data_IF_700469474128
#
_entry.id   IF_700469474128
#
_cell.length_a   1.000
_cell.length_b   1.000
_cell.length_c   1.000
_cell.angle_alpha   90.00
_cell.angle_beta   90.00
_cell.angle_gamma   90.00
#
_symmetry.space_group_name_H-M   'P 1'
#
loop_
_entity.id
_entity.type
_entity.pdbx_description
1 polymer ?
#
# COMPACT_ATOMS: atom_id res chain seq x y z
N UNK A 1 -3.86 -36.82 -8.65
CA UNK A 1 -3.50 -35.71 -8.18
C UNK A 1 -3.36 -35.91 -6.42
N UNK A 2 -2.29 -35.53 -5.91
CA UNK A 2 -2.35 -35.46 -4.55
C UNK A 2 -2.88 -34.72 -3.55
N UNK A 3 -3.79 -35.36 -2.58
CA UNK A 3 -4.55 -34.43 -1.33
C UNK A 3 -3.11 -32.63 -0.88
N UNK A 4 -1.83 -33.89 -1.40
CA UNK A 4 -0.94 -32.66 -0.53
C UNK A 4 -0.79 -31.46 -1.97
N UNK A 5 -0.79 -31.89 -3.00
CA UNK A 5 -0.40 -30.67 -3.94
C UNK A 5 -2.14 -29.67 -3.93
N UNK A 6 -2.77 -30.54 -3.98
CA UNK A 6 -4.47 -29.62 -3.93
C UNK A 6 -4.59 -28.54 -2.07
N UNK A 7 -3.62 -29.04 -1.53
CA UNK A 7 -4.11 -28.08 -0.62
C UNK A 7 -2.93 -26.90 -0.56
N UNK A 8 -1.60 -27.28 -1.12
CA UNK A 8 -0.76 -26.00 -1.32
C UNK A 8 -1.26 -25.16 -2.77
N UNK A 9 -2.04 -25.34 -3.30
CA UNK A 9 -2.51 -25.04 -4.40
C UNK A 9 -3.89 -24.04 -3.65
N UNK A 10 -4.35 -24.12 -2.82
CA UNK A 10 -5.55 -23.54 -2.53
C UNK A 10 -4.60 -22.55 -1.48
N UNK A 11 -3.38 -22.48 -0.77
CA UNK A 11 -2.95 -21.81 -0.04
C UNK A 11 -2.33 -20.67 -0.72
N UNK A 12 -1.43 -21.04 -2.10
CA UNK A 12 -0.91 -19.85 -3.15
C UNK A 12 -2.34 -19.22 -3.09
N UNK A 13 -3.44 -19.60 -3.91
CA UNK A 13 -4.41 -19.17 -4.22
C UNK A 13 -4.63 -18.02 -3.35
N UNK A 14 -5.11 -18.40 -1.84
CA UNK A 14 -5.55 -17.30 -0.77
C UNK A 14 -4.87 -16.74 -0.19
N UNK A 15 -3.67 -16.82 -0.35
CA UNK A 15 -2.44 -15.07 -0.64
C UNK A 15 -2.60 -14.05 -1.18
N UNK A 16 -2.88 -14.90 -2.65
CA UNK A 16 -2.87 -13.88 -3.88
C UNK A 16 -4.20 -13.43 -3.71
N UNK A 17 -5.08 -13.63 -3.40
CA UNK A 17 -6.79 -13.28 -2.84
C UNK A 17 -6.81 -12.15 -2.01
N UNK A 18 -5.77 -12.50 -1.03
CA UNK A 18 -5.63 -11.48 0.02
C UNK A 18 -5.19 -10.24 -0.96
N UNK A 19 -3.91 -10.44 -1.09
CA UNK A 19 -2.83 -9.40 -1.66
C UNK A 19 -3.88 -8.27 -2.90
N UNK A 20 -5.01 -9.02 -3.66
CA UNK A 20 -5.78 -8.19 -4.38
C UNK A 20 -6.79 -7.35 -3.70
N UNK A 21 -7.34 -8.57 -2.54
CA UNK A 21 -8.13 -7.33 -1.47
C UNK A 21 -7.85 -6.74 -1.15
N UNK A 22 -6.54 -6.36 -0.58
CA UNK A 22 -6.26 -4.82 -0.03
C UNK A 22 -6.03 -3.97 -0.90
N UNK A 23 -5.05 -4.76 -2.54
CA UNK A 23 -5.34 -3.86 -3.58
C UNK A 23 -6.39 -2.89 -3.82
N UNK A 24 -7.62 -4.10 -4.09
CA UNK A 24 -8.84 -3.31 -3.91
C UNK A 24 -9.50 -2.22 -3.27
N UNK A 25 -9.28 -2.60 -2.07
CA UNK A 25 -9.70 -1.59 -0.54
C UNK A 25 -8.77 -0.59 -0.70
N UNK A 26 -7.66 -0.47 -1.12
CA UNK A 26 -6.79 0.52 -1.08
C UNK A 26 -7.22 1.75 -2.11
N UNK A 27 -7.84 0.98 -3.40
CA UNK A 27 -8.21 1.61 -4.93
C UNK A 27 -9.42 2.16 -4.43
N UNK A 28 -10.63 1.51 -3.69
CA UNK A 28 -11.59 2.09 -3.24
C UNK A 28 -11.43 3.29 -2.07
N UNK A 29 -10.65 3.08 -1.17
CA UNK A 29 -10.60 4.77 0.16
C UNK A 29 -9.52 5.45 -0.91
N UNK A 30 -8.40 4.93 -2.17
CA UNK A 30 -8.13 6.35 -2.38
C UNK A 30 -8.97 6.91 -3.42
N UNK A 31 -9.70 6.37 -3.67
CA UNK A 31 -11.22 7.66 -4.97
C UNK A 31 -12.15 7.58 -4.12
N UNK A 32 -12.01 6.90 -3.06
CA UNK A 32 -13.53 7.88 -1.93
C UNK A 32 -12.85 9.19 -1.28
N UNK A 33 -11.54 8.74 -0.67
CA UNK A 33 -11.07 9.76 -0.03
C UNK A 33 -10.07 11.12 -0.68
N UNK A 34 -9.89 10.87 -1.99
CA UNK A 34 -9.01 11.63 -3.08
C UNK A 34 -10.84 12.61 -3.40
N UNK A 35 -12.06 11.73 -3.34
CA UNK A 35 -12.82 13.08 -3.37
C UNK A 35 -13.24 13.73 -2.45
N UNK A 36 -13.34 13.21 -1.38
CA UNK A 36 -13.50 13.80 0.03
C UNK A 36 -12.13 15.16 0.41
N UNK A 37 -10.93 14.69 -0.08
CA UNK A 37 -10.02 15.80 -0.34
C UNK A 37 -10.30 17.03 -1.17
N UNK A 38 -10.89 16.45 -2.15
CA UNK A 38 -11.32 17.60 -3.34
C UNK A 38 -12.09 18.29 -2.88
N UNK A 39 -13.46 18.30 -2.21
CA UNK A 39 -15.04 18.50 -2.15
C UNK A 39 -14.76 19.02 -0.99
N UNK A 40 -14.38 18.17 0.17
CA UNK A 40 -15.21 18.31 1.29
C UNK A 40 -14.16 19.26 1.98
N UNK A 41 -12.67 19.26 1.98
CA UNK A 41 -12.02 19.31 2.76
C UNK A 41 -10.84 20.57 2.34
N UNK A 42 -11.13 21.19 0.91
CA UNK A 42 -11.10 22.39 0.56
C UNK A 42 -11.26 23.18 0.78
N UNK A 43 -10.56 24.38 1.40
CA UNK A 43 -10.85 25.64 2.15
C UNK A 43 -10.77 24.64 3.80
N UNK A 44 -11.65 24.00 4.21
CA UNK A 44 -11.33 24.03 5.40
C UNK A 44 -9.72 23.27 6.56
N UNK A 45 -8.81 23.12 5.69
CA UNK A 45 -7.83 22.52 6.15
C UNK A 45 -6.42 23.68 5.24
N UNK A 46 -5.43 23.69 5.74
CA UNK A 46 -4.25 24.29 4.68
C UNK A 46 -3.77 23.88 3.39
N UNK A 47 -3.36 24.84 2.58
CA UNK A 47 -3.08 24.34 1.51
C UNK A 47 -1.97 23.27 1.61
N UNK A 48 -0.91 23.27 2.11
CA UNK A 48 0.28 22.34 2.41
C UNK A 48 -0.17 20.95 3.29
N UNK A 49 -1.43 20.96 4.38
CA UNK A 49 -1.74 20.35 4.96
C UNK A 49 -2.94 18.93 3.61
N UNK A 50 -3.54 19.88 2.68
CA UNK A 50 -4.31 19.47 1.29
C UNK A 50 -3.75 18.56 0.77
N UNK A 51 -2.34 18.76 0.32
CA UNK A 51 -0.61 18.61 -0.35
C UNK A 51 -0.99 17.35 -0.14
N UNK A 52 -0.42 17.83 1.37
CA UNK A 52 0.10 16.05 2.11
C UNK A 52 -1.09 14.69 1.73
N UNK A 53 -2.24 15.53 2.19
CA UNK A 53 -3.14 14.68 2.25
C UNK A 53 -4.00 13.99 0.68
N UNK A 54 -3.27 14.67 -0.46
CA UNK A 54 -3.56 14.35 -1.65
C UNK A 54 -2.50 13.12 -1.88
N UNK A 55 -0.90 13.62 -1.37
CA UNK A 55 0.33 12.79 -1.66
C UNK A 55 -0.48 11.36 -1.40
N UNK A 56 -0.46 10.81 0.53
CA UNK A 56 -1.00 10.00 0.73
C UNK A 56 -2.50 9.29 -0.03
N UNK A 57 -3.01 9.78 -0.57
CA UNK A 57 -4.25 9.38 -1.51
C UNK A 57 -3.40 8.58 -2.65
N UNK A 58 -2.30 9.44 -3.60
CA UNK A 58 -1.56 9.21 -4.64
C UNK A 58 -0.81 7.84 -4.30
N UNK A 59 0.07 7.71 -3.03
CA UNK A 59 0.69 6.60 -2.51
C UNK A 59 -0.47 5.05 -2.45
N UNK A 60 -1.40 5.48 -1.71
CA UNK A 60 -2.21 4.18 -1.48
C UNK A 60 -2.84 4.20 -2.57
N UNK A 61 -3.63 4.98 -3.97
CA UNK A 61 -3.70 4.32 -5.78
C UNK A 61 -2.61 3.72 -5.92
N UNK A 62 -1.53 4.33 -5.87
CA UNK A 62 -0.38 3.41 -7.06
C UNK A 62 -0.34 1.97 -6.01
N UNK A 63 -0.17 1.78 -5.08
CA UNK A 63 0.74 0.65 -4.48
C UNK A 63 -0.83 -0.25 -4.43
N UNK A 64 -2.27 0.74 -4.82
CA UNK A 64 -3.46 -0.53 -4.64
C UNK A 64 -3.01 -0.70 -5.88
N UNK A 65 -2.60 -0.64 -7.32
CA UNK A 65 -2.48 -0.96 -8.48
C UNK A 65 -1.56 -2.14 -8.31
N UNK A 66 -0.41 -1.91 -7.89
CA UNK A 66 0.70 -3.05 -7.63
C UNK A 66 0.36 -4.04 -7.22
N UNK A 67 -0.25 -3.95 -6.11
CA UNK A 67 -1.09 -4.98 -5.19
C UNK A 67 -2.03 -6.72 -6.43
N UNK A 68 -2.83 -5.28 -7.12
CA UNK A 68 -3.97 -6.15 -8.17
C UNK A 68 -3.24 -6.73 -9.09
N UNK A 69 -1.46 -6.33 -9.83
CA UNK A 69 -0.65 -6.76 -10.58
C UNK A 69 0.12 -7.63 -10.39
N UNK A 70 0.29 -7.92 -8.78
CA UNK A 70 1.46 -8.64 -8.21
C UNK A 70 0.94 -10.00 -8.52
N UNK A 71 -0.17 -10.45 -8.90
CA UNK A 71 -0.68 -12.08 -9.31
C UNK A 71 -0.54 -12.33 -10.81
N UNK A 72 0.00 -11.37 -11.68
CA UNK A 72 0.11 -11.16 -12.76
C UNK A 72 1.43 -11.68 -13.44
N UNK A 73 2.38 -11.56 -12.48
CA UNK A 73 3.67 -11.73 -12.71
C UNK A 73 4.44 -12.74 -12.37
N UNK A 74 4.84 -13.81 -13.52
CA UNK A 74 5.28 -14.86 -14.11
C UNK A 74 6.58 -15.39 -13.05
N UNK A 75 7.01 -14.26 -13.25
CA UNK A 75 8.79 -14.71 -12.93
C UNK A 75 9.21 -14.55 -11.19
N UNK A 76 8.12 -14.11 -10.68
CA UNK A 76 7.85 -14.21 -9.34
C UNK A 76 7.33 -15.22 -8.64
N UNK A 77 8.18 -15.81 -7.59
CA UNK A 77 7.95 -17.01 -7.18
C UNK A 77 7.09 -17.03 -5.41
N UNK A 78 5.73 -17.69 -5.43
CA UNK A 78 4.55 -17.35 -4.23
C UNK A 78 5.42 -16.83 -3.38
N UNK A 79 6.23 -16.89 -2.48
CA UNK A 79 7.21 -16.93 -0.90
C UNK A 79 7.04 -15.01 -1.12
N UNK A 80 7.54 -14.90 -2.28
CA UNK A 80 8.12 -13.65 -2.74
C UNK A 80 7.42 -12.78 -2.74
N UNK A 81 6.12 -13.13 -3.83
CA UNK A 81 5.34 -12.18 -3.76
C UNK A 81 4.60 -11.96 -3.05
N UNK A 82 4.05 -13.25 -1.95
CA UNK A 82 3.91 -12.73 -0.21
C UNK A 82 4.78 -11.73 0.46
N UNK A 83 5.95 -11.40 0.80
CA UNK A 83 6.92 -11.02 1.10
C UNK A 83 6.61 -9.08 0.69
N UNK A 84 6.18 -9.63 -0.49
CA UNK A 84 6.52 -8.40 -1.37
C UNK A 84 4.87 -7.61 -1.11
N UNK A 85 3.70 -8.10 -1.15
CA UNK A 85 2.75 -8.12 -1.15
C UNK A 85 2.54 -7.32 0.72
N UNK A 86 2.65 -8.00 1.26
CA UNK A 86 3.20 -7.45 3.19
C UNK A 86 3.46 -6.45 3.41
N UNK A 87 4.78 -6.19 2.66
CA UNK A 87 5.45 -4.97 2.94
C UNK A 87 4.74 -3.77 2.25
N UNK A 88 4.07 -4.06 1.10
CA UNK A 88 3.47 -2.76 0.54
C UNK A 88 2.60 -2.69 1.53
N UNK A 89 1.53 -3.62 1.70
CA UNK A 89 0.01 -3.49 2.48
C UNK A 89 0.64 -2.65 3.81
N UNK A 90 1.80 -2.97 4.51
CA UNK A 90 1.92 -2.78 5.93
C UNK A 90 2.44 -0.92 5.48
N UNK A 91 3.40 -1.16 4.80
CA UNK A 91 4.00 0.35 4.22
C UNK A 91 2.83 1.35 3.83
N UNK A 92 1.69 1.41 3.11
CA UNK A 92 0.74 1.63 2.61
C UNK A 92 -0.35 2.30 3.76
N UNK A 93 -0.44 1.14 4.52
CA UNK A 93 -1.10 1.67 6.01
C UNK A 93 -0.45 2.48 6.81
N UNK A 94 1.20 2.52 7.41
CA UNK A 94 1.89 3.50 7.96
C UNK A 94 1.82 4.63 7.38
N UNK A 95 3.01 4.90 6.12
CA UNK A 95 2.70 5.79 5.52
C UNK A 95 1.56 7.23 5.08
N UNK A 96 0.25 6.16 4.42
CA UNK A 96 -0.91 7.14 3.59
C UNK A 96 -2.08 7.34 5.08
N UNK A 97 -2.31 6.44 5.99
CA UNK A 97 -2.58 6.59 7.48
C UNK A 97 -2.07 7.63 8.18
N UNK A 98 -0.73 7.31 8.37
CA UNK A 98 0.05 8.07 8.98
C UNK A 98 -0.01 9.69 8.75
N UNK A 99 -0.13 10.09 7.40
CA UNK A 99 -0.49 11.16 6.76
C UNK A 99 -1.65 12.09 6.81
N UNK A 100 -2.44 10.76 6.52
CA UNK A 100 -4.15 11.03 5.98
C UNK A 100 -4.53 11.73 7.62
N UNK A 101 -4.11 11.01 8.79
CA UNK A 101 -4.41 11.66 10.43
C UNK A 101 -3.73 12.81 10.84
N UNK A 102 -3.02 13.48 10.33
CA UNK A 102 -1.59 14.45 10.22
C UNK A 102 -2.34 15.52 9.44
N UNK A 103 -2.34 15.59 8.21
CA UNK A 103 -3.13 16.53 7.73
C UNK A 103 -4.40 16.56 7.85
N UNK A 104 -5.36 15.96 8.45
CA UNK A 104 -6.46 16.33 9.06
C UNK A 104 -6.57 16.68 10.59
N UNK A 105 -5.61 16.76 11.50
CA UNK A 105 -5.88 16.93 12.96
C UNK A 105 -6.14 18.44 13.25
N UNK A 106 -6.51 19.07 12.36
CA UNK A 106 -7.38 20.11 12.98
C UNK A 106 -8.80 20.02 12.89
N UNK A 107 -9.07 19.09 12.00
CA UNK A 107 -10.69 18.60 11.87
C UNK A 107 -11.61 18.11 13.20
N UNK A 108 -10.22 16.82 13.52
CA UNK A 108 -10.82 15.95 14.80
C UNK A 108 -9.91 16.21 16.25
N UNK A 109 -9.18 17.66 15.89
CA UNK A 109 -8.64 17.83 17.17
C UNK A 109 -7.84 17.03 18.11
N UNK A 110 -7.93 15.61 17.98
CA UNK A 110 -6.83 14.66 18.37
C UNK A 110 -5.05 15.24 18.15
N UNK A 111 -4.27 14.85 19.19
CA UNK A 111 -3.05 15.03 19.00
C UNK A 111 -2.20 14.07 18.65
N UNK A 112 -2.10 13.97 17.03
CA UNK A 112 -1.36 13.10 16.45
C UNK A 112 -0.06 13.44 15.86
N UNK A 113 0.47 13.97 16.49
CA UNK A 113 2.32 14.25 16.50
C UNK A 113 2.93 13.56 16.53
N UNK A 114 2.43 12.62 17.24
CA UNK A 114 3.48 11.53 17.35
C UNK A 114 3.33 10.70 16.10
N UNK A 115 2.71 10.50 15.29
CA UNK A 115 2.41 9.76 13.75
C UNK A 115 3.68 10.51 13.04
N UNK A 116 4.31 11.67 13.56
CA UNK A 116 5.67 12.00 12.47
C UNK A 116 6.47 11.25 12.27
N UNK A 117 7.44 11.10 13.10
CA UNK A 117 8.11 9.71 12.97
C UNK A 117 7.68 8.48 12.52
N UNK A 118 6.78 8.24 12.45
CA UNK A 118 6.23 6.95 11.82
C UNK A 118 5.89 7.03 10.79
N UNK A 119 5.32 8.12 9.83
CA UNK A 119 5.50 8.04 8.13
C UNK A 119 6.78 7.94 7.59
N UNK A 120 7.69 8.58 7.87
CA UNK A 120 9.25 7.89 7.58
C UNK A 120 9.36 6.71 7.51
N UNK A 121 8.95 5.41 8.72
CA UNK A 121 9.10 4.57 8.63
C UNK A 121 8.22 3.57 7.49
N UNK A 122 6.54 4.59 7.62
CA UNK A 122 5.98 3.65 6.47
C UNK A 122 7.01 3.97 4.76
N UNK A 123 7.63 4.89 4.73
CA UNK A 123 8.15 5.65 3.29
C UNK A 123 9.20 4.41 2.77
N UNK A 124 9.94 4.00 4.18
CA UNK A 124 11.26 2.83 4.49
C UNK A 124 10.69 1.72 3.94
N UNK A 125 9.38 1.29 4.76
CA UNK A 125 8.71 0.06 4.35
C UNK A 125 8.69 0.24 2.71
N UNK A 126 8.09 0.57 2.18
CA UNK A 126 7.79 0.53 0.86
C UNK A 126 9.08 0.82 -0.28
N UNK A 127 9.90 2.19 0.37
CA UNK A 127 11.54 2.07 -0.27
C UNK A 127 12.24 0.16 -0.42
N UNK A 128 11.92 -0.14 0.48
CA UNK A 128 12.26 -1.81 1.09
C UNK A 128 12.00 -2.64 -0.12
N UNK A 129 10.56 -2.07 0.12
CA UNK A 129 9.72 -3.80 -0.90
C UNK A 129 9.99 -3.63 -2.37
N UNK A 130 9.83 -1.94 -3.17
CA UNK A 130 10.18 -1.97 -4.25
C UNK A 130 11.65 -2.26 -4.45
N UNK A 131 12.90 -1.86 -3.52
CA UNK A 131 14.28 -2.42 -3.66
C UNK A 131 14.27 -4.18 -3.72
N UNK A 132 13.40 -4.99 -3.11
CA UNK A 132 12.97 -6.18 -3.13
C UNK A 132 12.80 -6.83 -4.47
N UNK A 133 11.66 -6.14 -5.46
CA UNK A 133 11.23 -6.87 -6.09
C UNK A 133 12.15 -5.98 -7.29
N UNK A 134 12.70 -5.20 -7.38
CA UNK A 134 13.70 -4.68 -8.65
C UNK A 134 14.78 -5.64 -8.17
N UNK A 135 15.11 -5.84 -6.82
CA UNK A 135 16.46 -6.97 -7.27
C UNK A 135 16.17 -8.94 -7.84
N UNK A 136 15.05 -9.12 -7.35
CA UNK A 136 14.44 -10.13 -7.61
C UNK A 136 14.31 -10.19 -9.14
N UNK A 137 14.07 -9.02 -9.55
CA UNK A 137 14.08 -9.33 -11.43
C UNK A 137 15.45 -8.55 -11.88
N UNK A 138 16.05 -8.35 -11.28
CA UNK A 138 17.38 -8.04 -12.02
C UNK A 138 18.03 -9.11 -11.94
N UNK A 139 18.22 -10.54 -10.81
CA UNK A 139 18.79 -11.55 -10.70
C UNK A 139 18.31 -12.51 -11.56
N UNK A 140 16.42 -12.24 -12.14
CA UNK A 140 16.06 -13.14 -13.10
C UNK A 140 16.53 -13.15 -14.44
N UNK A 141 16.79 -11.48 -14.98
CA UNK A 141 17.85 -10.67 -16.01
C UNK A 141 18.53 -11.31 -16.50
N UNK A 142 19.59 -10.96 -15.03
CA UNK A 142 20.92 -11.31 -15.38
C UNK A 142 21.73 -13.21 -14.62
N UNK A 143 21.06 -14.03 -14.34
CA UNK A 143 20.94 -15.39 -14.63
C UNK A 143 20.74 -16.23 -15.20
#
# INVERSE_FOLDING_TARGET
MNVFGLSLCQTTAMKLLTAAFFGSVFMFLGVALGALGSHALSGKITQEALQSYMISIRYMLFHGIALLFLSTLPFIKEPQKERFALLLVIGVFVFSGSILLLSTKVLHGINVSWLGPVTPIGGLLLLGAWAYVSFLLGKAIFA
#
